data_IF_037552211822
#
_entry.id   IF_037552211822
#
_cell.length_a   1.000
_cell.length_b   1.000
_cell.length_c   1.000
_cell.angle_alpha   90.00
_cell.angle_beta   90.00
_cell.angle_gamma   90.00
#
_symmetry.space_group_name_H-M   'P 1'
#
loop_
_entity.id
_entity.type
_entity.pdbx_description
1 polymer ?
#
# COMPACT_ATOMS: atom_id res chain seq x y z
N UNK A 1 11.33 -71.10 -47.94
CA UNK A 1 12.29 -70.01 -47.50
C UNK A 1 11.02 -69.74 -46.27
N UNK A 2 12.20 -69.87 -45.41
CA UNK A 2 11.67 -69.19 -43.86
C UNK A 2 11.36 -67.69 -43.15
N UNK A 3 10.73 -68.03 -41.95
CA UNK A 3 11.17 -66.40 -41.12
C UNK A 3 9.99 -65.43 -41.14
N UNK A 4 8.88 -64.84 -40.32
CA UNK A 4 9.24 -65.13 -38.92
C UNK A 4 8.20 -63.96 -38.42
N UNK A 5 7.32 -64.41 -37.63
CA UNK A 5 6.49 -62.97 -36.78
C UNK A 5 7.53 -62.17 -36.25
N UNK A 6 7.28 -60.93 -36.04
CA UNK A 6 7.47 -59.88 -34.96
C UNK A 6 6.19 -58.50 -34.15
N UNK A 7 6.07 -58.45 -33.72
CA UNK A 7 5.17 -57.54 -32.99
C UNK A 7 5.89 -56.07 -33.10
N UNK A 8 4.94 -55.30 -32.85
CA UNK A 8 4.84 -53.74 -32.83
C UNK A 8 3.83 -53.49 -31.82
N UNK A 9 3.78 -53.24 -30.75
CA UNK A 9 3.03 -52.33 -29.59
C UNK A 9 3.36 -51.05 -30.27
N UNK A 10 2.22 -50.32 -29.90
CA UNK A 10 2.65 -48.81 -29.95
C UNK A 10 1.36 -48.20 -29.30
N UNK A 11 1.85 -47.86 -27.89
CA UNK A 11 0.38 -47.11 -26.95
C UNK A 11 0.06 -45.57 -27.24
N UNK A 12 -1.34 -46.05 -26.93
CA UNK A 12 -1.74 -44.96 -27.14
C UNK A 12 -0.94 -43.21 -26.28
N UNK A 13 -0.69 -42.52 -26.47
CA UNK A 13 -0.40 -41.35 -25.78
C UNK A 13 -1.39 -39.87 -26.38
N UNK A 14 -2.07 -40.45 -25.52
CA UNK A 14 -3.28 -38.91 -24.52
C UNK A 14 -2.24 -37.98 -24.61
N UNK A 15 -2.08 -37.29 -25.56
CA UNK A 15 -1.43 -35.49 -25.09
C UNK A 15 -2.42 -35.19 -24.50
N UNK A 16 -2.35 -34.62 -23.13
CA UNK A 16 -2.68 -33.46 -22.38
C UNK A 16 -1.82 -32.52 -22.83
N UNK A 17 -2.87 -31.41 -23.29
CA UNK A 17 -2.36 -30.24 -23.85
C UNK A 17 -2.20 -29.41 -22.43
N UNK A 18 -1.30 -29.50 -22.09
CA UNK A 18 -1.11 -28.16 -20.71
C UNK A 18 -0.72 -26.69 -21.56
N UNK A 19 -2.51 -26.04 -21.29
CA UNK A 19 -2.13 -24.82 -21.37
C UNK A 19 -1.47 -23.81 -20.49
N UNK A 20 -0.26 -24.08 -20.69
CA UNK A 20 0.63 -22.49 -19.77
C UNK A 20 0.13 -21.46 -20.96
N UNK A 21 -0.55 -20.93 -19.88
CA UNK A 21 -1.17 -19.94 -20.42
C UNK A 21 0.07 -18.17 -20.57
N UNK A 22 0.23 -17.61 -21.73
CA UNK A 22 0.28 -16.38 -21.61
C UNK A 22 0.33 -15.41 -20.60
N UNK A 23 1.06 -15.20 -19.41
CA UNK A 23 1.75 -14.63 -18.94
C UNK A 23 2.47 -13.29 -19.36
N UNK A 24 3.76 -14.10 -20.33
CA UNK A 24 4.69 -13.67 -21.09
C UNK A 24 4.43 -12.00 -21.74
N UNK A 25 2.98 -12.73 -22.81
CA UNK A 25 2.36 -11.65 -23.94
C UNK A 25 1.63 -10.64 -23.35
N UNK A 26 0.75 -10.83 -22.14
CA UNK A 26 0.04 -9.51 -21.20
C UNK A 26 1.43 -8.49 -20.80
N UNK A 27 2.29 -9.01 -19.80
CA UNK A 27 3.20 -8.11 -19.54
C UNK A 27 4.00 -7.12 -20.83
N UNK A 28 4.54 -7.65 -21.90
CA UNK A 28 4.94 -6.85 -23.08
C UNK A 28 4.31 -5.88 -23.43
N UNK A 29 2.66 -6.24 -23.49
CA UNK A 29 1.92 -5.23 -24.18
C UNK A 29 1.50 -4.00 -23.08
N UNK A 30 1.40 -4.32 -21.56
CA UNK A 30 1.71 -3.02 -20.59
C UNK A 30 2.93 -2.51 -20.76
N UNK A 31 4.41 -2.84 -21.29
CA UNK A 31 5.78 -1.92 -21.20
C UNK A 31 5.15 -1.00 -22.48
N UNK A 32 4.59 -1.31 -23.47
CA UNK A 32 4.51 -0.74 -24.80
C UNK A 32 3.47 0.38 -24.21
N UNK A 33 2.72 0.80 -23.45
CA UNK A 33 2.10 1.56 -22.96
C UNK A 33 2.44 2.87 -22.63
N UNK A 34 2.41 3.89 -24.03
CA UNK A 34 2.61 5.81 -23.49
C UNK A 34 1.68 6.26 -23.15
N UNK A 35 1.41 6.76 -21.70
CA UNK A 35 0.49 7.37 -21.02
C UNK A 35 0.97 8.50 -21.68
N UNK A 36 -0.08 9.67 -21.56
CA UNK A 36 0.01 11.00 -21.39
C UNK A 36 0.02 11.28 -20.09
N UNK A 37 1.66 12.31 -19.36
CA UNK A 37 2.34 12.51 -18.41
C UNK A 37 1.96 13.95 -18.32
N UNK A 38 1.24 13.92 -16.89
CA UNK A 38 1.65 16.14 -16.92
C UNK A 38 2.12 15.74 -15.21
N UNK A 39 2.87 16.69 -14.79
CA UNK A 39 3.34 17.07 -13.62
C UNK A 39 2.91 18.21 -12.71
N UNK A 40 2.81 18.17 -11.52
CA UNK A 40 1.87 19.86 -10.65
C UNK A 40 2.58 19.25 -9.09
N UNK A 41 2.72 20.50 -8.58
CA UNK A 41 2.77 20.33 -7.43
C UNK A 41 1.56 20.93 -6.36
N UNK A 42 1.05 20.28 -5.03
CA UNK A 42 -0.26 20.16 -4.75
C UNK A 42 0.15 20.44 -3.41
N UNK A 43 -1.10 21.15 -2.73
CA UNK A 43 -0.90 21.53 -1.49
C UNK A 43 0.01 22.36 -0.93
N UNK A 44 0.57 22.13 0.47
CA UNK A 44 1.69 22.88 1.02
C UNK A 44 0.53 24.29 1.61
N UNK A 45 2.07 24.69 2.57
CA UNK A 45 1.44 26.55 3.49
C UNK A 45 2.71 27.08 3.13
N UNK A 46 2.30 28.23 3.41
CA UNK A 46 3.04 28.96 4.01
C UNK A 46 3.75 29.44 5.22
N UNK A 47 5.22 29.14 5.70
CA UNK A 47 5.52 29.11 7.10
C UNK A 47 6.70 30.20 7.13
N UNK A 48 6.78 30.41 8.07
CA UNK A 48 7.92 31.61 8.84
C UNK A 48 8.92 30.23 8.87
N UNK A 49 10.17 30.40 8.13
CA UNK A 49 11.38 29.64 8.61
C UNK A 49 12.33 30.71 8.99
N UNK A 50 12.99 30.33 9.97
CA UNK A 50 14.18 30.86 10.70
C UNK A 50 15.47 29.84 10.17
N UNK A 51 16.41 30.71 9.42
CA UNK A 51 17.88 29.57 8.98
C UNK A 51 18.21 29.73 10.25
N UNK A 52 18.85 28.59 10.86
CA UNK A 52 19.89 28.80 11.85
C UNK A 52 21.02 28.87 11.67
N UNK A 53 21.47 28.70 10.33
CA UNK A 53 23.29 29.56 9.79
C UNK A 53 23.42 31.19 9.64
N UNK A 54 21.68 31.80 9.20
CA UNK A 54 21.80 33.25 9.28
C UNK A 54 21.49 34.06 10.18
N UNK A 55 20.43 33.23 11.15
CA UNK A 55 19.43 33.85 12.09
C UNK A 55 18.72 34.81 11.34
N UNK A 56 18.21 34.56 9.90
CA UNK A 56 17.43 35.35 9.13
C UNK A 56 15.96 34.54 8.97
N UNK A 57 14.99 34.84 8.81
CA UNK A 57 13.36 34.76 9.08
C UNK A 57 12.95 34.99 7.79
N UNK A 58 12.42 33.85 6.73
CA UNK A 58 12.02 34.05 5.80
C UNK A 58 10.78 32.98 5.59
N UNK A 59 10.22 33.52 4.66
CA UNK A 59 8.74 32.38 4.16
C UNK A 59 8.93 31.42 3.13
N UNK A 60 8.23 30.43 3.37
CA UNK A 60 8.60 29.26 2.48
C UNK A 60 7.36 28.34 2.38
N UNK A 61 6.44 27.80 1.44
CA UNK A 61 5.97 26.83 1.08
C UNK A 61 6.57 25.72 1.87
N UNK A 62 5.80 24.89 2.50
CA UNK A 62 5.87 23.35 2.94
C UNK A 62 4.96 22.83 3.08
N UNK A 63 4.93 21.31 3.24
CA UNK A 63 3.96 20.60 2.74
C UNK A 63 3.70 19.90 1.86
N UNK A 64 3.98 20.42 0.60
CA UNK A 64 3.15 20.17 -0.85
C UNK A 64 3.58 18.95 -1.14
N UNK A 65 3.11 18.46 -1.75
CA UNK A 65 3.76 17.06 -2.96
C UNK A 65 3.36 17.42 -4.10
N UNK A 66 4.94 16.62 -4.53
CA UNK A 66 5.03 16.53 -6.22
C UNK A 66 4.09 15.39 -6.33
N UNK A 67 3.31 15.71 -8.34
CA UNK A 67 2.45 14.61 -8.05
C UNK A 67 2.98 14.69 -10.12
N UNK A 68 2.91 13.26 -11.07
CA UNK A 68 2.97 12.96 -11.86
C UNK A 68 1.94 11.94 -11.90
N UNK A 69 0.93 12.81 -13.02
CA UNK A 69 -0.39 12.40 -13.29
C UNK A 69 0.13 11.31 -14.64
N UNK A 70 -0.08 10.15 -14.63
CA UNK A 70 -0.53 9.83 -16.02
C UNK A 70 -1.77 9.22 -16.63
N UNK A 71 -2.95 9.53 -17.74
CA UNK A 71 -3.67 9.72 -18.51
C UNK A 71 -3.33 8.28 -19.44
N UNK A 72 -4.63 7.58 -20.19
CA UNK A 72 -4.34 7.04 -21.29
C UNK A 72 -4.34 7.61 -22.47
N UNK A 73 -4.04 7.20 -23.42
CA UNK A 73 -3.22 8.01 -24.92
C UNK A 73 -3.94 6.97 -25.72
N UNK A 74 -5.13 7.16 -26.72
CA UNK A 74 -6.12 8.14 -26.26
C UNK A 74 -6.51 8.12 -25.15
N UNK A 75 -7.29 9.17 -24.56
CA UNK A 75 -8.25 9.31 -23.69
C UNK A 75 -9.78 8.29 -24.01
N UNK A 76 -10.05 7.42 -23.07
CA UNK A 76 -11.33 6.59 -23.15
C UNK A 76 -12.49 7.72 -23.12
N UNK A 77 -13.50 6.83 -23.89
CA UNK A 77 -14.58 8.07 -24.27
C UNK A 77 -15.81 8.17 -23.12
N UNK A 78 -15.18 6.79 -21.99
CA UNK A 78 -16.48 7.17 -20.21
C UNK A 78 -15.08 6.99 -19.39
N UNK A 79 -14.26 7.50 -19.26
CA UNK A 79 -13.05 7.33 -18.40
C UNK A 79 -13.81 6.95 -17.16
N UNK A 80 -12.98 5.48 -16.16
CA UNK A 80 -13.27 5.42 -14.93
C UNK A 80 -12.70 6.51 -14.33
N UNK A 81 -13.19 6.18 -12.84
CA UNK A 81 -12.93 7.02 -11.96
C UNK A 81 -10.71 7.30 -11.58
N UNK A 82 -10.54 8.74 -11.36
CA UNK A 82 -8.66 8.34 -11.26
C UNK A 82 -8.47 8.03 -9.57
N UNK A 83 -7.23 7.51 -9.91
CA UNK A 83 -6.58 6.70 -8.41
C UNK A 83 -5.43 7.77 -8.22
N UNK A 84 -5.79 7.91 -7.00
CA UNK A 84 -4.00 8.16 -6.38
C UNK A 84 -3.50 7.37 -5.30
N UNK A 85 -2.69 7.37 -6.05
CA UNK A 85 -1.53 6.65 -5.05
C UNK A 85 -0.61 7.29 -3.90
N UNK A 86 -0.52 6.49 -2.32
CA UNK A 86 0.16 6.98 -1.68
C UNK A 86 0.87 6.11 -1.34
N UNK A 87 2.43 6.29 -1.46
CA UNK A 87 3.34 5.52 -1.19
C UNK A 87 3.75 5.20 0.17
N UNK A 88 4.22 4.02 0.81
CA UNK A 88 4.73 3.89 2.23
C UNK A 88 5.89 4.52 2.47
N UNK A 89 6.30 4.22 3.67
CA UNK A 89 8.07 4.54 4.20
C UNK A 89 8.73 4.56 3.67
N UNK A 90 9.84 5.73 3.46
CA UNK A 90 10.43 5.80 2.51
C UNK A 90 10.53 5.41 0.88
N UNK A 91 9.41 5.56 0.59
CA UNK A 91 8.93 4.97 -0.52
C UNK A 91 8.13 6.15 -1.70
N UNK A 92 8.56 5.79 -2.67
CA UNK A 92 7.62 7.19 -3.79
C UNK A 92 6.83 6.72 -4.54
N UNK A 93 6.22 7.30 -5.47
CA UNK A 93 5.56 7.05 -6.24
C UNK A 93 6.02 6.21 -7.69
N UNK A 94 7.28 5.95 -7.29
CA UNK A 94 8.19 5.86 -8.45
C UNK A 94 7.71 4.06 -8.50
N UNK A 95 7.36 3.80 -7.04
CA UNK A 95 7.07 2.37 -6.75
C UNK A 95 5.94 1.49 -7.34
N UNK A 96 4.59 2.37 -7.87
CA UNK A 96 3.72 2.05 -8.83
C UNK A 96 4.05 1.85 -9.76
N UNK A 97 5.60 2.05 -10.98
CA UNK A 97 5.38 2.86 -12.06
C UNK A 97 6.06 1.36 -12.55
N UNK A 98 7.40 0.57 -12.04
CA UNK A 98 7.68 -0.55 -12.67
C UNK A 98 8.76 -1.38 -11.62
N UNK A 99 8.47 -2.44 -11.50
CA UNK A 99 8.86 -3.18 -10.45
C UNK A 99 10.65 -3.27 -10.81
N UNK A 100 11.26 -3.62 -9.83
CA UNK A 100 12.45 -3.37 -9.09
C UNK A 100 13.42 -4.33 -10.34
N UNK A 101 12.84 -5.38 -11.08
CA UNK A 101 13.11 -5.98 -11.72
C UNK A 101 12.67 -5.95 -13.19
N UNK A 102 12.11 -4.47 -13.64
CA UNK A 102 11.57 -4.12 -14.85
C UNK A 102 10.62 -4.49 -15.62
N UNK A 103 9.58 -5.20 -14.77
CA UNK A 103 8.33 -5.49 -15.48
C UNK A 103 7.20 -4.14 -15.08
N UNK A 104 6.07 -4.60 -15.45
CA UNK A 104 4.90 -3.63 -15.21
C UNK A 104 4.61 -3.32 -13.95
N UNK A 105 4.30 -2.40 -13.65
CA UNK A 105 4.04 -2.21 -12.29
C UNK A 105 2.20 -1.76 -12.62
N UNK A 106 1.75 -1.23 -10.78
CA UNK A 106 0.48 -1.27 -11.05
C UNK A 106 0.08 0.03 -12.16
N UNK A 107 0.81 1.17 -11.93
CA UNK A 107 0.17 2.42 -12.66
C UNK A 107 0.05 1.91 -14.43
N UNK A 108 1.04 1.26 -14.73
CA UNK A 108 0.43 0.60 -15.94
C UNK A 108 -0.44 -0.18 -16.74
N UNK A 109 -0.72 -1.24 -15.36
CA UNK A 109 -1.81 -2.07 -15.13
C UNK A 109 -3.51 -1.06 -15.43
N UNK A 110 -3.22 -0.02 -14.72
CA UNK A 110 -4.66 0.51 -13.80
C UNK A 110 -4.89 1.54 -15.39
N UNK A 111 -3.86 2.19 -16.37
CA UNK A 111 -3.89 2.75 -17.54
C UNK A 111 -4.40 1.77 -18.25
N UNK A 112 -3.86 1.04 -18.59
CA UNK A 112 -4.53 0.03 -19.70
C UNK A 112 -5.80 -0.51 -19.38
N UNK A 113 -6.54 -0.51 -18.22
CA UNK A 113 -7.88 0.10 -17.89
C UNK A 113 -8.75 1.29 -18.01
N UNK A 114 -7.96 2.24 -18.56
CA UNK A 114 -8.21 3.14 -19.15
C UNK A 114 -8.52 4.47 -17.16
N UNK A 115 -7.74 4.09 -16.94
CA UNK A 115 -8.17 4.89 -15.07
C UNK A 115 -6.61 5.97 -15.69
N UNK A 116 -7.16 7.28 -14.96
CA UNK A 116 -6.06 8.09 -14.75
C UNK A 116 -5.26 7.68 -13.30
N UNK A 117 -4.33 7.73 -13.35
CA UNK A 117 -3.26 7.86 -12.08
C UNK A 117 -2.69 8.62 -11.83
N UNK A 118 -2.72 8.85 -10.47
CA UNK A 118 -1.63 10.22 -9.86
C UNK A 118 -0.93 9.72 -8.58
N UNK A 119 0.66 9.92 -9.34
CA UNK A 119 1.47 9.06 -8.38
C UNK A 119 2.40 10.48 -7.59
N UNK A 120 2.39 10.35 -6.45
CA UNK A 120 3.23 11.36 -5.72
C UNK A 120 4.43 11.19 -4.63
N UNK A 121 5.38 11.95 -4.82
CA UNK A 121 6.36 12.05 -3.51
C UNK A 121 5.66 12.76 -2.82
N UNK A 122 5.36 11.95 -0.80
CA UNK A 122 4.94 12.76 -0.09
C UNK A 122 5.60 14.28 0.52
N UNK A 123 5.22 14.79 1.21
CA UNK A 123 5.71 16.06 2.01
C UNK A 123 6.86 15.34 2.54
N UNK A 124 8.05 16.24 2.42
CA UNK A 124 9.26 15.71 3.17
C UNK A 124 9.70 14.62 1.73
N UNK A 125 9.47 14.50 1.03
CA UNK A 125 9.98 12.79 0.50
C UNK A 125 10.39 13.10 -1.35
N UNK A 126 11.20 12.94 -1.84
CA UNK A 126 11.62 12.79 -2.68
C UNK A 126 11.45 14.04 -3.09
N UNK A 127 10.86 14.56 -4.96
CA UNK A 127 10.42 15.93 -5.37
C UNK A 127 9.99 16.88 -4.76
N UNK A 128 9.61 16.17 -3.31
CA UNK A 128 8.75 17.24 -2.47
C UNK A 128 9.72 17.40 -1.19
N UNK A 129 10.06 18.58 -1.28
CA UNK A 129 11.26 18.81 -0.65
C UNK A 129 11.44 18.62 1.39
N UNK A 130 12.22 18.87 1.73
CA UNK A 130 12.19 18.61 2.89
C UNK A 130 12.91 19.96 3.44
N UNK A 131 12.52 20.74 4.54
CA UNK A 131 13.03 22.29 4.95
C UNK A 131 13.76 21.95 6.17
N UNK A 132 14.98 21.88 6.67
CA UNK A 132 15.81 21.80 7.56
C UNK A 132 15.00 22.13 8.67
N UNK A 133 14.38 21.75 9.78
CA UNK A 133 13.55 22.31 11.24
C UNK A 133 12.28 21.81 11.22
N UNK A 134 11.83 21.29 10.08
CA UNK A 134 10.06 21.07 9.92
C UNK A 134 10.48 19.16 10.26
N UNK A 135 10.38 18.78 12.30
CA UNK A 135 10.38 17.62 12.56
C UNK A 135 11.61 16.32 12.61
N UNK A 136 11.48 15.60 11.97
CA UNK A 136 13.14 15.15 12.02
C UNK A 136 13.15 14.26 11.02
N UNK A 137 14.26 13.44 10.13
CA UNK A 137 13.87 13.09 8.51
C UNK A 137 15.34 11.42 9.43
N UNK A 138 14.43 10.66 9.09
CA UNK A 138 15.37 9.36 9.24
C UNK A 138 15.18 8.57 8.01
N UNK A 139 15.33 7.38 7.50
CA UNK A 139 15.28 6.41 6.67
C UNK A 139 15.30 5.32 7.21
N UNK A 140 15.22 3.82 6.22
CA UNK A 140 14.13 2.63 6.52
C UNK A 140 15.04 1.47 7.23
N UNK A 141 16.18 1.97 6.87
CA UNK A 141 17.42 0.58 8.24
C UNK A 141 18.05 0.81 7.31
N UNK A 142 19.37 -0.40 7.47
CA UNK A 142 19.70 -0.95 6.68
C UNK A 142 19.99 -2.13 5.47
N UNK A 143 20.72 -2.30 4.68
CA UNK A 143 20.36 -2.82 3.46
C UNK A 143 19.54 -4.54 3.86
N UNK A 144 20.86 -5.00 5.24
CA UNK A 144 20.16 -6.45 5.94
C UNK A 144 18.66 -6.71 6.07
N UNK A 145 18.41 -5.33 7.21
CA UNK A 145 17.10 -5.06 7.89
C UNK A 145 16.05 -5.20 6.67
N UNK A 146 16.09 -4.51 5.75
CA UNK A 146 15.43 -4.53 4.92
C UNK A 146 15.38 -5.63 4.13
N UNK A 147 16.12 -5.94 3.79
CA UNK A 147 16.15 -7.63 3.24
C UNK A 147 15.04 -8.26 4.12
N UNK A 148 15.53 -8.98 5.28
CA UNK A 148 14.80 -9.44 6.17
C UNK A 148 13.00 -9.29 6.32
N UNK A 149 12.89 -8.09 6.38
CA UNK A 149 11.49 -7.30 6.65
C UNK A 149 10.80 -7.43 4.85
N UNK A 150 11.72 -7.37 3.94
CA UNK A 150 10.61 -7.11 2.82
C UNK A 150 11.34 -8.17 1.25
N UNK A 151 12.34 -8.67 1.12
CA UNK A 151 12.88 -9.02 -0.24
C UNK A 151 13.47 -10.17 -0.25
N UNK A 152 13.92 -10.82 1.22
CA UNK A 152 13.90 -11.87 2.16
C UNK A 152 13.37 -12.79 2.90
N UNK A 153 12.09 -12.49 2.78
CA UNK A 153 11.47 -12.88 4.50
C UNK A 153 11.40 -13.95 4.89
N UNK A 154 11.65 -15.58 4.03
CA UNK A 154 11.54 -16.36 3.96
C UNK A 154 12.83 -17.45 5.13
N UNK A 155 14.00 -16.17 4.55
CA UNK A 155 14.94 -16.65 5.49
C UNK A 155 15.36 -15.47 6.57
N UNK A 156 14.74 -14.72 7.22
CA UNK A 156 14.41 -13.39 8.28
C UNK A 156 14.68 -14.25 9.62
N UNK A 157 14.71 -15.52 9.56
CA UNK A 157 14.91 -16.31 10.89
C UNK A 157 13.48 -16.60 11.50
N UNK A 158 12.32 -16.61 10.77
CA UNK A 158 11.37 -16.74 11.40
C UNK A 158 10.99 -15.91 12.54
N UNK A 159 10.81 -14.35 12.16
CA UNK A 159 10.78 -13.27 12.70
C UNK A 159 8.87 -13.15 12.90
N UNK A 160 7.99 -13.55 12.53
CA UNK A 160 6.67 -14.11 12.37
C UNK A 160 6.47 -15.40 11.55
N UNK A 161 5.53 -16.33 12.63
CA UNK A 161 4.78 -17.53 12.37
C UNK A 161 4.92 -17.63 10.29
N UNK A 162 4.70 -16.95 9.72
CA UNK A 162 4.28 -16.55 8.06
C UNK A 162 5.57 -16.90 7.21
N UNK A 163 6.74 -16.03 7.54
CA UNK A 163 7.97 -15.74 7.19
C UNK A 163 8.25 -16.57 5.85
N UNK A 164 8.02 -18.00 6.31
CA UNK A 164 8.62 -19.43 5.61
C UNK A 164 7.82 -19.32 4.88
N UNK A 165 6.73 -18.64 4.47
CA UNK A 165 6.19 -18.66 3.35
C UNK A 165 6.33 -18.20 2.28
N UNK A 166 7.59 -17.11 2.69
CA UNK A 166 7.71 -15.72 1.32
C UNK A 166 8.43 -16.70 0.01
N UNK A 167 7.73 -16.36 -1.29
CA UNK A 167 8.83 -17.17 -2.68
C UNK A 167 8.51 -16.28 -3.47
N UNK A 168 7.74 -15.26 -3.78
CA UNK A 168 7.41 -14.56 -4.84
C UNK A 168 8.22 -13.29 -5.28
N UNK A 169 9.35 -12.63 -4.24
CA UNK A 169 10.14 -11.75 -4.54
C UNK A 169 10.95 -11.95 -6.04
N UNK A 170 11.05 -11.52 -6.76
CA UNK A 170 12.45 -11.26 -7.56
C UNK A 170 14.01 -11.60 -7.34
N UNK A 171 14.72 -12.71 -7.85
CA UNK A 171 16.13 -12.78 -7.35
C UNK A 171 15.92 -13.36 -6.14
N UNK A 172 17.17 -13.29 -5.23
CA UNK A 172 17.25 -13.53 -3.83
C UNK A 172 16.97 -12.78 -2.63
N UNK A 173 16.80 -11.81 -2.93
CA UNK A 173 16.36 -10.68 -1.91
C UNK A 173 17.28 -9.93 -1.36
N UNK A 174 18.90 -10.39 -1.80
CA UNK A 174 19.63 -10.13 -1.16
C UNK A 174 20.63 -8.99 -1.65
N UNK A 175 21.67 -8.26 -0.63
CA UNK A 175 22.45 -7.35 -0.67
C UNK A 175 23.57 -8.27 -1.93
N UNK A 176 23.55 -7.21 -3.18
CA UNK A 176 24.59 -7.65 -4.44
C UNK A 176 23.45 -8.54 -5.20
N UNK A 177 22.39 -9.20 -5.27
CA UNK A 177 21.53 -9.46 -5.92
C UNK A 177 20.95 -7.89 -7.26
N UNK A 178 20.59 -8.24 -8.44
CA UNK A 178 20.18 -6.75 -8.66
C UNK A 178 19.26 -6.11 -8.21
N UNK A 179 18.03 -7.03 -8.21
CA UNK A 179 16.71 -6.73 -7.98
C UNK A 179 16.41 -5.98 -6.47
N UNK A 180 17.17 -6.74 -5.71
CA UNK A 180 17.29 -6.05 -4.50
C UNK A 180 17.95 -5.13 -4.17
N UNK A 181 19.31 -4.55 -4.82
CA UNK A 181 19.91 -3.24 -5.17
C UNK A 181 19.06 -2.22 -5.43
N UNK A 182 17.89 -2.62 -6.95
CA UNK A 182 17.53 -1.43 -7.87
C UNK A 182 16.24 -1.03 -6.58
N UNK A 183 15.63 -2.10 -5.81
CA UNK A 183 14.58 -1.64 -4.75
C UNK A 183 15.29 -1.14 -3.52
N UNK A 184 16.61 -1.13 -3.02
CA UNK A 184 17.09 -0.51 -1.77
C UNK A 184 17.39 0.68 -2.11
N UNK A 185 17.46 1.14 -3.41
CA UNK A 185 18.31 2.38 -4.47
C UNK A 185 17.16 2.85 -3.97
N UNK A 186 15.56 2.81 -4.37
CA UNK A 186 14.31 3.36 -4.86
C UNK A 186 14.00 3.77 -2.91
N UNK A 187 14.83 3.96 -2.11
CA UNK A 187 14.55 3.75 -0.62
C UNK A 187 14.85 5.65 -0.45
N UNK A 188 14.41 6.07 -0.01
CA UNK A 188 14.62 7.40 0.71
C UNK A 188 14.34 8.17 1.83
N UNK A 189 14.85 9.17 2.17
CA UNK A 189 14.78 9.62 3.59
C UNK A 189 13.07 10.14 4.14
N UNK A 190 12.72 10.01 5.08
CA UNK A 190 11.13 10.06 5.30
C UNK A 190 10.95 11.05 6.47
N UNK A 191 9.99 11.81 6.78
CA UNK A 191 9.16 12.42 8.28
C UNK A 191 9.34 10.98 8.90
N UNK A 192 10.27 10.92 10.63
CA UNK A 192 9.80 9.99 11.19
C UNK A 192 8.76 10.57 12.51
N UNK A 193 8.20 11.42 12.94
CA UNK A 193 7.39 12.11 13.23
C UNK A 193 6.45 11.55 12.44
N UNK A 194 5.22 10.81 13.53
CA UNK A 194 4.26 10.21 13.12
C UNK A 194 2.97 11.56 12.94
N UNK A 195 2.73 12.37 13.65
CA UNK A 195 2.06 13.43 13.51
C UNK A 195 1.96 14.33 12.78
N UNK A 196 3.62 14.91 12.28
CA UNK A 196 4.22 15.74 11.17
C UNK A 196 3.20 15.03 10.32
N UNK A 197 4.18 13.59 9.97
CA UNK A 197 3.52 12.72 8.52
C UNK A 197 2.13 13.08 8.33
N UNK A 198 1.18 12.52 9.22
CA UNK A 198 0.00 12.20 9.03
C UNK A 198 -0.41 13.29 9.26
N UNK A 199 -0.55 14.71 9.38
CA UNK A 199 -0.98 15.70 9.23
C UNK A 199 -0.80 16.55 7.87
N UNK A 200 0.61 16.60 7.64
CA UNK A 200 0.90 17.02 6.48
C UNK A 200 0.40 16.46 4.94
N UNK A 201 0.54 14.69 5.48
CA UNK A 201 0.13 13.81 4.35
C UNK A 201 -1.50 14.22 3.88
N UNK A 202 -2.14 13.89 4.94
CA UNK A 202 -3.60 14.37 5.16
C UNK A 202 -4.37 15.93 4.51
N UNK A 203 -3.46 16.85 4.83
CA UNK A 203 -3.82 18.14 4.28
C UNK A 203 -3.10 18.29 2.44
N UNK A 204 -1.71 18.15 2.35
CA UNK A 204 -1.20 17.79 0.88
C UNK A 204 -2.74 16.96 0.10
N UNK A 205 -2.73 15.49 0.35
CA UNK A 205 -3.68 14.77 -0.51
C UNK A 205 -4.78 15.00 -0.68
N UNK A 206 -5.84 15.87 0.77
CA UNK A 206 -7.09 16.50 0.56
C UNK A 206 -7.06 17.24 -0.34
N UNK A 207 -5.60 18.23 -0.44
CA UNK A 207 -5.84 19.15 -1.62
C UNK A 207 -6.11 18.70 -3.31
N UNK A 208 -5.19 17.21 -3.59
CA UNK A 208 -5.07 16.62 -4.81
C UNK A 208 -6.50 16.04 -4.73
N UNK A 209 -7.05 15.19 -3.59
CA UNK A 209 -8.59 15.08 -4.18
C UNK A 209 -9.11 16.08 -4.73
N UNK A 210 -9.02 17.50 -4.27
CA UNK A 210 -10.36 18.37 -4.57
C UNK A 210 -9.65 18.74 -5.76
N UNK A 211 -8.69 18.82 -6.42
CA UNK A 211 -8.38 18.83 -7.46
C UNK A 211 -8.68 17.89 -8.80
N UNK A 212 -8.57 16.60 -8.63
CA UNK A 212 -8.79 15.54 -8.87
C UNK A 212 -10.93 15.08 -8.85
N UNK A 213 -11.75 16.01 -7.95
CA UNK A 213 -12.74 15.22 -7.82
C UNK A 213 -13.34 14.03 -7.30
N UNK A 214 -14.31 13.22 -7.96
CA UNK A 214 -14.37 11.84 -7.58
C UNK A 214 -13.34 10.73 -7.97
N UNK A 215 -13.05 10.18 -6.63
CA UNK A 215 -11.37 9.54 -6.64
C UNK A 215 -11.73 8.19 -6.07
N UNK A 216 -10.52 7.10 -6.31
CA UNK A 216 -10.35 6.14 -5.46
C UNK A 216 -9.19 6.90 -5.08
N UNK A 217 -8.67 6.23 -3.85
CA UNK A 217 -7.06 5.81 -3.02
C UNK A 217 -6.93 4.37 -3.17
N UNK A 218 -5.03 4.37 -3.17
CA UNK A 218 -4.74 2.97 -2.99
C UNK A 218 -3.21 3.65 -2.10
N UNK A 219 -3.48 3.15 -0.96
CA UNK A 219 -2.01 3.60 0.04
C UNK A 219 -1.83 1.96 0.45
N UNK A 220 -0.66 2.73 0.61
CA UNK A 220 0.50 1.46 1.44
C UNK A 220 1.07 1.77 2.64
N UNK A 221 1.12 0.74 3.45
CA UNK A 221 2.23 0.41 4.66
C UNK A 221 1.79 1.93 5.49
N UNK A 222 2.64 2.20 5.75
CA UNK A 222 2.64 3.69 6.61
C UNK A 222 1.32 4.98 5.85
N UNK A 223 0.78 4.87 4.95
CA UNK A 223 -0.03 5.61 4.38
C UNK A 223 -1.35 5.40 4.67
N UNK A 224 -1.93 3.86 5.53
CA UNK A 224 -2.69 3.60 5.58
C UNK A 224 -3.68 4.57 6.64
N UNK A 225 -2.75 5.29 7.58
CA UNK A 225 -3.72 6.72 8.26
C UNK A 225 -3.90 8.06 7.34
N UNK A 226 -2.98 8.02 6.47
CA UNK A 226 -2.87 8.95 5.32
C UNK A 226 -3.92 8.78 4.22
N UNK A 227 -4.59 7.34 3.99
CA UNK A 227 -5.39 7.31 2.86
C UNK A 227 -6.87 7.69 3.85
N UNK A 228 -7.04 7.07 4.89
CA UNK A 228 -8.60 6.95 6.20
C UNK A 228 -8.58 8.67 6.11
N UNK A 229 -7.15 9.37 6.71
CA UNK A 229 -7.18 10.80 6.97
C UNK A 229 -8.22 11.97 5.91
N UNK A 230 -7.48 11.12 4.54
CA UNK A 230 -8.23 12.08 3.46
C UNK A 230 -9.52 11.71 3.21
N UNK A 231 -10.11 10.05 3.63
CA UNK A 231 -11.37 10.05 3.50
C UNK A 231 -12.23 10.65 4.51
N UNK A 232 -11.87 10.64 5.83
CA UNK A 232 -12.73 11.26 6.70
C UNK A 232 -12.80 12.84 5.94
N UNK A 233 -11.89 13.54 5.70
CA UNK A 233 -11.78 14.62 5.34
C UNK A 233 -12.34 15.58 3.85
N UNK A 234 -12.87 14.28 2.62
CA UNK A 234 -13.02 14.34 1.65
C UNK A 234 -14.22 12.96 1.14
N UNK A 235 -14.91 12.70 2.00
CA UNK A 235 -16.11 11.55 2.46
C UNK A 235 -16.84 11.26 0.74
N UNK A 236 -17.27 13.13 0.58
CA UNK A 236 -18.27 13.59 -0.65
C UNK A 236 -16.99 12.85 -1.89
N UNK A 237 -16.08 12.99 -2.14
CA UNK A 237 -15.11 12.87 -2.82
C UNK A 237 -14.31 11.19 -2.87
N UNK A 238 -14.10 11.10 -2.40
CA UNK A 238 -13.53 9.49 -1.93
C UNK A 238 -14.64 8.74 -2.32
N UNK A 239 -14.44 8.00 -3.30
CA UNK A 239 -15.64 6.36 -3.82
C UNK A 239 -15.26 5.55 -2.79
N UNK A 240 -13.50 5.13 -2.64
CA UNK A 240 -13.08 3.83 -2.21
C UNK A 240 -11.92 3.93 -1.74
N UNK A 241 -11.41 3.15 -0.90
CA UNK A 241 -10.52 2.94 -0.65
C UNK A 241 -9.73 1.66 0.19
N UNK A 242 -8.27 1.47 -0.99
CA UNK A 242 -7.71 -0.10 -1.17
C UNK A 242 -6.41 0.87 0.19
N UNK A 243 -6.21 -0.29 0.97
CA UNK A 243 -5.29 -0.34 1.61
C UNK A 243 -4.72 -1.46 1.35
N UNK A 244 -3.42 -1.05 1.31
CA UNK A 244 -2.44 -2.72 1.26
C UNK A 244 -1.27 -2.35 1.76
N UNK A 245 -1.75 -3.61 3.20
CA UNK A 245 -1.52 -3.62 4.61
C UNK A 245 -0.85 -2.03 5.23
N UNK A 246 -1.94 -1.60 5.83
CA UNK A 246 -2.15 -0.62 6.33
C UNK A 246 -1.53 -0.15 7.57
N UNK A 247 -0.50 0.44 8.07
CA UNK A 247 0.10 0.66 9.38
C UNK A 247 -1.16 0.38 10.08
N UNK A 248 -0.56 -0.39 11.54
CA UNK A 248 -1.59 -1.09 12.70
C UNK A 248 -0.81 -2.17 13.31
N UNK A 249 -1.45 -3.00 13.97
CA UNK A 249 -3.33 -2.79 13.91
C UNK A 249 -3.88 -1.47 14.70
N UNK A 250 -5.21 -1.30 15.07
CA UNK A 250 -5.23 -0.78 16.22
C UNK A 250 -5.10 -0.39 17.55
N UNK A 251 -4.72 0.64 17.82
CA UNK A 251 -4.04 1.43 18.98
C UNK A 251 -2.84 1.13 19.68
N UNK A 252 -1.82 0.57 17.86
CA UNK A 252 -0.65 -0.65 18.79
C UNK A 252 -0.12 -0.60 17.29
N UNK A 253 1.07 -0.49 17.55
CA UNK A 253 2.51 -0.76 16.62
C UNK A 253 2.45 -2.21 17.25
N UNK A 254 2.93 -3.06 15.97
CA UNK A 254 3.45 -4.34 16.44
C UNK A 254 5.10 -4.76 15.29
N UNK A 255 5.63 -5.40 15.67
CA UNK A 255 7.14 -5.72 14.93
C UNK A 255 6.29 -6.43 13.64
N UNK A 256 8.20 -5.76 12.69
CA UNK A 256 9.01 -5.45 13.41
C UNK A 256 8.96 -3.64 13.58
N UNK A 257 7.99 -3.28 13.28
CA UNK A 257 8.08 -1.52 14.05
C UNK A 257 7.41 -1.01 14.84
N UNK A 258 7.38 -1.80 16.17
CA UNK A 258 7.55 -1.37 17.31
C UNK A 258 6.14 -2.45 18.21
N UNK A 259 5.96 -2.32 19.13
CA UNK A 259 4.94 -2.22 20.50
C UNK A 259 4.34 -1.06 21.36
N UNK A 260 4.32 -0.26 20.76
CA UNK A 260 4.16 1.09 21.45
C UNK A 260 2.57 1.22 21.16
N UNK A 261 2.01 2.00 21.95
CA UNK A 261 0.64 2.69 21.76
C UNK A 261 0.60 3.67 20.58
N UNK A 262 -0.18 3.44 20.02
CA UNK A 262 -0.13 4.12 18.79
C UNK A 262 -1.60 4.11 17.94
N UNK A 263 -2.38 4.99 16.86
CA UNK A 263 -3.06 5.55 16.28
C UNK A 263 -3.90 5.31 17.33
N UNK A 264 -4.25 6.52 18.32
CA UNK A 264 -5.14 7.35 19.27
C UNK A 264 -6.45 6.88 18.57
N UNK A 265 -6.84 7.20 17.61
CA UNK A 265 -8.34 6.91 17.10
C UNK A 265 -8.68 5.85 16.12
N UNK A 266 -7.74 4.81 17.07
CA UNK A 266 -7.84 3.35 16.38
C UNK A 266 -7.57 2.92 15.07
N UNK A 267 -7.82 3.95 14.33
CA UNK A 267 -6.99 4.01 12.91
C UNK A 267 -5.53 5.06 12.22
N UNK A 268 -5.85 6.16 13.15
CA UNK A 268 -5.34 7.07 12.64
C UNK A 268 -4.32 7.82 14.28
N UNK A 269 -3.72 8.75 14.16
CA UNK A 269 -2.94 9.88 15.57
C UNK A 269 -3.53 10.43 15.48
N UNK A 270 -4.22 11.30 14.66
CA UNK A 270 -5.01 12.35 15.01
C UNK A 270 -6.60 12.34 14.33
N UNK A 271 -7.43 12.67 14.63
CA UNK A 271 -9.08 12.79 14.99
C UNK A 271 -9.69 12.28 13.42
N UNK A 272 -10.90 11.58 13.58
CA UNK A 272 -11.30 11.19 12.64
C UNK A 272 -12.86 11.33 13.13
N UNK A 273 -13.85 11.50 12.31
CA UNK A 273 -14.73 11.75 12.88
C UNK A 273 -15.23 10.31 13.85
N UNK A 274 -16.21 10.04 15.01
CA UNK A 274 -16.77 9.34 15.21
C UNK A 274 -17.91 9.88 15.91
N UNK A 275 -18.99 8.95 15.79
CA UNK A 275 -20.23 9.25 16.62
C UNK A 275 -21.06 7.98 17.64
N UNK A 276 -20.93 8.52 18.45
CA UNK A 276 -20.73 9.36 19.77
C UNK A 276 -19.16 10.03 19.41
N UNK A 277 -18.72 10.82 19.69
CA UNK A 277 -18.08 11.80 19.55
C UNK A 277 -16.70 10.73 20.12
N UNK A 278 -15.04 10.57 19.76
CA UNK A 278 -14.30 10.11 20.48
C UNK A 278 -13.39 11.13 21.39
N UNK A 279 -13.89 12.56 21.56
CA UNK A 279 -13.25 13.71 21.68
C UNK A 279 -12.11 13.49 21.33
N UNK A 280 -11.61 15.32 21.75
CA UNK A 280 -10.28 15.78 21.01
C UNK A 280 -8.99 14.88 20.77
N UNK A 281 -8.71 14.52 22.19
CA UNK A 281 -7.43 13.05 21.65
C UNK A 281 -8.06 11.66 22.04
N UNK A 282 -8.98 11.48 21.23
CA UNK A 282 -9.62 9.98 21.47
C UNK A 282 -9.97 9.12 22.98
N UNK A 283 -10.00 10.23 23.72
CA UNK A 283 -9.99 10.00 25.74
C UNK A 283 -11.39 9.71 25.74
N UNK A 284 -12.51 9.19 24.93
CA UNK A 284 -14.13 8.45 24.72
C UNK A 284 -13.99 7.38 24.50
N UNK A 285 -12.77 6.77 23.75
CA UNK A 285 -12.52 5.25 23.15
C UNK A 285 -11.97 5.01 24.37
N UNK A 286 -12.97 3.95 24.60
CA UNK A 286 -12.51 2.91 25.64
C UNK A 286 -11.66 1.29 25.07
N UNK A 287 -11.03 0.63 25.50
CA UNK A 287 -10.60 -0.28 24.91
C UNK A 287 -10.84 -1.63 25.62
N UNK A 288 -10.62 -2.87 24.98
CA UNK A 288 -10.71 -4.22 25.28
C UNK A 288 -9.55 -4.83 24.31
N UNK A 289 -9.01 -5.83 24.81
CA UNK A 289 -8.24 -6.72 24.40
C UNK A 289 -9.28 -8.03 24.22
N UNK A 290 -9.41 -8.47 22.45
CA UNK A 290 -10.11 -9.63 22.14
C UNK A 290 -8.65 -11.04 21.83
N UNK A 291 -8.94 -11.56 22.59
CA UNK A 291 -7.56 -13.10 21.95
C UNK A 291 -7.13 -13.55 20.52
N UNK A 292 -6.07 -13.75 20.49
CA UNK A 292 -5.37 -13.97 18.58
C UNK A 292 -6.64 -15.46 18.16
N UNK A 293 -7.22 -15.49 17.35
CA UNK A 293 -8.02 -16.24 16.75
C UNK A 293 -7.23 -17.59 16.63
N UNK A 294 -6.22 -17.66 16.88
CA UNK A 294 -4.99 -18.80 16.43
C UNK A 294 -3.61 -18.60 17.26
N UNK A 295 -2.49 -19.75 17.00
CA UNK A 295 -1.52 -19.34 17.28
C UNK A 295 -0.27 -18.94 16.89
N UNK A 296 -0.83 -18.28 15.27
CA UNK A 296 -0.32 -17.51 14.28
C UNK A 296 -0.28 -16.49 14.16
N UNK A 297 -1.30 -15.80 14.80
CA UNK A 297 -2.40 -14.22 14.90
C UNK A 297 -1.68 -13.59 16.42
N UNK A 298 -2.10 -12.28 16.09
CA UNK A 298 -1.78 -11.46 17.33
C UNK A 298 -3.33 -11.14 17.95
N UNK A 299 -3.25 -10.67 19.09
CA UNK A 299 -4.63 -10.18 20.19
C UNK A 299 -5.27 -8.93 19.42
N UNK A 300 -6.23 -8.49 19.49
CA UNK A 300 -6.76 -7.34 18.67
C UNK A 300 -7.35 -6.74 20.09
N UNK A 301 -6.56 -5.07 20.10
CA UNK A 301 -7.36 -4.03 21.07
C UNK A 301 -8.39 -3.52 20.09
N UNK A 302 -9.31 -3.16 21.04
CA UNK A 302 -10.98 -3.02 19.75
C UNK A 302 -11.57 -2.46 21.04
N UNK A 303 -12.44 -1.74 20.17
CA UNK A 303 -13.25 -0.70 21.19
C UNK A 303 -14.50 -1.51 22.31
N UNK A 304 -14.36 -0.74 23.30
CA UNK A 304 -15.17 -1.75 24.42
C UNK A 304 -16.64 -1.13 23.73
N UNK A 305 -17.82 -2.18 23.84
CA UNK A 305 -19.55 -1.94 23.46
C UNK A 305 -19.70 -1.00 24.25
N UNK A 306 -20.60 -0.97 23.74
CA UNK A 306 -21.11 0.00 22.93
C UNK A 306 -19.94 0.42 21.80
N UNK A 307 -19.78 0.19 20.65
CA UNK A 307 -18.43 0.67 19.88
C UNK A 307 -19.18 1.66 19.32
N UNK A 308 -18.31 3.30 18.87
CA UNK A 308 -18.42 4.19 18.51
C UNK A 308 -18.14 4.30 16.80
N UNK A 309 -19.10 4.53 15.98
CA UNK A 309 -19.16 4.17 14.87
C UNK A 309 -18.69 5.42 14.02
N UNK A 310 -17.38 5.53 13.28
CA UNK A 310 -17.02 6.26 12.14
C UNK A 310 -17.89 6.89 11.34
N UNK A 311 -17.62 8.53 11.33
CA UNK A 311 -18.84 8.88 10.36
C UNK A 311 -18.69 9.39 8.91
N UNK A 312 -17.86 9.87 8.40
CA UNK A 312 -17.66 9.99 7.23
C UNK A 312 -16.77 8.73 6.27
N UNK A 313 -15.68 8.05 7.00
CA UNK A 313 -15.16 6.89 6.58
C UNK A 313 -16.57 5.88 6.44
N UNK A 314 -17.20 5.70 7.53
CA UNK A 314 -18.45 4.91 7.63
C UNK A 314 -18.98 5.20 6.26
N UNK A 315 -19.58 6.10 5.26
CA UNK A 315 -19.71 6.12 3.96
C UNK A 315 -18.84 5.63 2.78
N UNK A 316 -18.08 5.04 3.07
CA UNK A 316 -16.31 4.64 2.25
C UNK A 316 -16.59 3.34 1.86
N UNK A 317 -16.51 2.50 0.91
CA UNK A 317 -16.50 0.89 0.61
C UNK A 317 -14.73 0.98 1.01
N UNK A 318 -14.59 -0.03 1.76
CA UNK A 318 -12.90 -0.27 1.79
C UNK A 318 -12.17 -1.81 1.07
N UNK A 319 -11.21 -1.93 0.81
CA UNK A 319 -10.66 -3.14 0.80
C UNK A 319 -9.58 -3.56 1.37
N UNK A 320 -8.88 -4.08 2.31
CA UNK A 320 -7.48 -4.57 2.85
C UNK A 320 -7.13 -5.66 2.32
N UNK A 321 -6.14 -5.23 1.33
CA UNK A 321 -5.14 -6.64 1.59
C UNK A 321 -3.82 -6.79 2.24
N UNK A 322 -4.03 -8.35 2.34
CA UNK A 322 -2.53 -8.84 2.91
C UNK A 322 -1.75 -9.85 2.83
N UNK A 323 -0.57 -9.77 1.94
CA UNK A 323 -0.03 -10.85 1.55
C UNK A 323 0.60 -11.75 3.13
N UNK A 324 0.43 -13.32 1.83
CA UNK A 324 0.77 -14.45 2.83
C UNK A 324 1.48 -14.83 3.65
N UNK A 325 2.69 -14.61 3.62
CA UNK A 325 3.85 -14.63 3.98
C UNK A 325 4.62 -12.55 4.72
N UNK A 326 3.59 -11.95 4.83
CA UNK A 326 4.36 -10.57 5.20
C UNK A 326 3.87 -10.32 6.86
N UNK A 327 4.80 -9.46 7.75
CA UNK A 327 4.71 -9.66 9.14
C UNK A 327 3.05 -8.69 9.25
N UNK A 328 2.24 -8.84 8.09
CA UNK A 328 1.28 -8.11 9.02
C UNK A 328 -0.16 -9.13 8.55
N UNK A 329 0.19 -10.34 8.35
CA UNK A 329 -0.55 -11.66 8.23
C UNK A 329 -1.10 -11.83 9.77
N UNK A 330 0.15 -11.71 11.15
CA UNK A 330 -0.48 -11.83 12.10
C UNK A 330 -1.84 -11.30 12.33
N UNK A 331 -2.00 -9.79 11.77
CA UNK A 331 -2.65 -8.92 12.68
C UNK A 331 -3.47 -7.96 11.76
N UNK A 332 -3.30 -8.05 10.60
CA UNK A 332 -3.97 -7.19 9.32
C UNK A 332 -5.85 -7.62 9.45
N UNK A 333 -6.28 -8.54 10.10
CA UNK A 333 -7.38 -8.95 10.36
C UNK A 333 -8.09 -8.07 11.62
N UNK A 334 -7.26 -7.33 12.56
CA UNK A 334 -7.65 -6.83 13.75
C UNK A 334 -8.10 -5.47 13.18
N UNK A 335 -7.43 -5.09 12.14
CA UNK A 335 -8.12 -4.06 11.49
C UNK A 335 -9.16 -3.74 10.58
N UNK A 336 -9.38 -5.12 10.02
CA UNK A 336 -10.62 -5.33 9.40
C UNK A 336 -12.10 -5.50 10.40
N UNK A 337 -11.74 -6.25 11.57
CA UNK A 337 -12.38 -6.45 12.60
C UNK A 337 -13.11 -5.05 13.25
N UNK A 338 -11.78 -4.10 13.28
CA UNK A 338 -12.37 -2.78 13.68
C UNK A 338 -12.52 -2.01 12.68
N UNK A 339 -12.49 -1.81 11.16
CA UNK A 339 -13.34 -1.07 10.30
C UNK A 339 -14.93 -1.57 10.50
N UNK A 340 -14.83 -2.63 10.60
CA UNK A 340 -16.59 -3.73 10.35
C UNK A 340 -17.83 -3.19 11.78
N UNK A 341 -16.53 -3.33 12.96
CA UNK A 341 -17.08 -2.83 14.45
C UNK A 341 -17.45 -1.37 14.61
N UNK A 342 -16.52 -0.41 13.82
CA UNK A 342 -17.01 1.15 13.25
C UNK A 342 -17.63 1.59 12.46
N UNK A 343 -19.03 0.68 11.75
CA UNK A 343 -19.54 0.82 10.99
C UNK A 343 -18.91 0.90 9.29
N UNK A 344 -17.98 0.48 9.16
CA UNK A 344 -17.27 0.64 7.65
C UNK A 344 -17.47 -0.34 7.01
N UNK A 345 -17.86 -0.28 5.66
CA UNK A 345 -18.10 -1.52 4.51
C UNK A 345 -16.40 -1.98 4.23
N UNK A 346 -15.73 -2.92 4.88
CA UNK A 346 -14.40 -3.71 4.84
C UNK A 346 -15.02 -5.00 3.82
N UNK A 347 -13.86 -4.81 3.16
CA UNK A 347 -13.64 -6.47 1.95
C UNK A 347 -12.15 -6.78 2.58
N UNK A 348 -12.20 -8.18 3.04
CA UNK A 348 -10.80 -8.65 3.25
C UNK A 348 -10.27 -9.59 2.34
N UNK A 349 -9.29 -8.88 1.64
CA UNK A 349 -8.46 -9.90 0.76
C UNK A 349 -7.64 -10.04 1.24
N UNK A 350 -7.02 -11.75 2.08
CA UNK A 350 -6.17 -12.22 2.47
C UNK A 350 -5.96 -13.29 1.74
N UNK A 351 -5.01 -12.73 1.10
CA UNK A 351 -4.28 -13.18 -0.56
C UNK A 351 -3.99 -14.94 -0.16
N UNK A 352 -3.75 -15.09 0.75
CA UNK A 352 -3.21 -16.89 1.37
C UNK A 352 -4.71 -17.43 1.39
N UNK A 353 -5.55 -17.02 1.47
CA UNK A 353 -6.85 -17.63 1.92
C UNK A 353 -7.51 -17.67 0.40
N UNK A 354 -7.60 -16.54 -0.08
CA UNK A 354 -7.80 -16.66 -1.85
C UNK A 354 -7.35 -17.36 -2.44
N UNK A 355 -6.13 -18.23 -2.29
CA UNK A 355 -5.19 -19.16 -3.34
C UNK A 355 -3.91 -18.44 -3.99
N UNK A 356 -3.56 -16.87 -3.66
CA UNK A 356 -2.52 -16.05 -3.58
C UNK A 356 -1.28 -16.10 -2.83
N UNK A 357 -0.40 -17.01 -2.98
CA UNK A 357 0.43 -17.29 -1.95
C UNK A 357 2.16 -17.19 -2.12
N UNK A 358 2.38 -16.61 -1.04
CA UNK A 358 4.01 -16.92 -1.18
C UNK A 358 4.52 -15.24 -0.98
N UNK A 359 3.55 -14.27 -1.28
CA UNK A 359 3.43 -12.85 -0.97
C UNK A 359 3.42 -12.37 0.06
N UNK A 360 4.85 -11.34 0.04
CA UNK A 360 5.54 -10.56 1.16
C UNK A 360 4.75 -9.23 1.31
N UNK A 361 5.18 -7.95 1.57
CA UNK A 361 4.62 -6.70 2.46
C UNK A 361 4.62 -5.86 0.82
N UNK A 362 5.58 -6.05 0.31
CA UNK A 362 5.89 -5.37 -1.50
C UNK A 362 5.36 -6.44 -2.52
N UNK A 363 3.72 -6.96 -2.18
CA UNK A 363 3.16 -7.63 -3.38
C UNK A 363 3.19 -7.19 -4.63
N UNK A 364 3.17 -5.48 -4.59
CA UNK A 364 2.41 -5.08 -5.40
C UNK A 364 4.04 -4.95 -7.11
N UNK A 365 4.91 -5.52 -6.28
CA UNK A 365 6.54 -5.52 -6.59
C UNK A 365 6.70 -6.85 -6.93
N UNK A 366 6.18 -7.81 -6.52
CA UNK A 366 6.40 -9.42 -6.72
C UNK A 366 5.67 -9.88 -7.72
N UNK A 367 6.59 -11.23 -8.23
CA UNK A 367 6.64 -12.19 -9.32
C UNK A 367 4.96 -12.06 -9.97
N UNK A 368 4.07 -12.35 -9.16
CA UNK A 368 2.72 -12.62 -9.28
C UNK A 368 1.98 -10.96 -9.22
N UNK A 369 2.64 -9.63 -8.74
CA UNK A 369 1.71 -8.87 -8.71
C UNK A 369 1.04 -8.23 -10.09
N UNK A 370 0.56 -9.00 -11.19
CA UNK A 370 -0.63 -8.46 -11.97
C UNK A 370 -1.65 -9.55 -11.66
N UNK A 371 -1.54 -10.55 -11.00
CA UNK A 371 -2.42 -11.15 -9.92
C UNK A 371 -3.16 -10.40 -9.30
N UNK A 372 -2.35 -9.93 -8.35
CA UNK A 372 -3.11 -9.29 -6.66
C UNK A 372 -3.86 -7.83 -7.19
N UNK A 373 -3.21 -6.90 -8.43
CA UNK A 373 -3.93 -5.79 -8.90
C UNK A 373 -5.00 -6.54 -9.84
N UNK A 374 -5.40 -7.11 -10.54
CA UNK A 374 -6.32 -8.00 -11.26
C UNK A 374 -7.84 -8.19 -10.16
N UNK A 375 -7.40 -8.36 -8.63
CA UNK A 375 -8.21 -8.59 -8.07
C UNK A 375 -8.26 -7.53 -6.83
N UNK A 376 -7.80 -6.28 -7.10
CA UNK A 376 -8.13 -5.09 -6.13
C UNK A 376 -8.89 -4.45 -7.41
N UNK A 377 -8.35 -4.60 -8.61
CA UNK A 377 -9.54 -3.96 -9.66
C UNK A 377 -11.00 -4.47 -9.89
N UNK A 378 -10.91 -5.66 -9.83
CA UNK A 378 -12.42 -6.52 -9.72
C UNK A 378 -12.88 -6.21 -8.84
N UNK A 379 -12.60 -5.54 -7.42
CA UNK A 379 -13.20 -4.75 -6.01
C UNK A 379 -13.74 -4.02 -7.01
N UNK A 380 -12.37 -2.96 -6.84
CA UNK A 380 -13.00 -1.40 -7.84
C UNK A 380 -13.60 -1.03 -8.86
N UNK A 381 -14.18 -2.59 -9.85
CA UNK A 381 -15.60 -2.00 -10.61
C UNK A 381 -16.78 -2.82 -10.07
N UNK A 382 -17.13 -3.19 -8.85
CA UNK A 382 -18.23 -2.82 -8.28
C UNK A 382 -18.36 -1.98 -7.35
N UNK A 383 -17.66 -1.32 -6.91
CA UNK A 383 -17.94 -0.16 -6.07
C UNK A 383 -17.55 1.25 -6.99
#
# INVERSE_FOLDING_TARGET
MGNLRTFTSLTYLTQVAFLGGNAQTNSSQLMDIVPKREVLYVGGRYTNITDNATNSTSMAIIGQIYVEKLSPNPAPANPPLPIIFIAGAAQTGTNFLDTPDGRPGWASYFISKGHTVYLSDQPARGRSFWFPGQGSIGYIGSPNSVSDIFTDVANNGNQWPQAKLHTQWPGTGRIGDSTFDAFYRSQMQFQTDRFISEEQNAQAYSALADLVGDCYIISHSQAGAYGWRVGDMRSDLVKGIVQLEPSGPPFTLRPPFGNDPAFAFGLTDLAIGYEPSAGKNAENIETTIEPAIDADHNDCIMQKSPAKQLTNLGKIPELVVTGEASFHAPYDYCTVKYLEQAGVDVEYADLGKEGIHGNGHMFFMEKNNLEIVDRVYQWLKKH
#
